data_IF_429910361763
#
_entry.id   IF_429910361763
#
_cell.length_a   1.000
_cell.length_b   1.000
_cell.length_c   1.000
_cell.angle_alpha   90.00
_cell.angle_beta   90.00
_cell.angle_gamma   90.00
#
_symmetry.space_group_name_H-M   'P 1'
#
loop_
_entity.id
_entity.type
_entity.pdbx_description
1 polymer ?
#
# COMPACT_ATOMS: atom_id res chain seq x y z
N UNK A 1 -5.15 -3.48 19.54
CA UNK A 1 -5.00 -3.49 17.87
C UNK A 1 -3.79 -4.22 17.79
N UNK A 2 -2.38 -3.97 17.49
CA UNK A 2 -1.49 -4.99 17.18
C UNK A 2 -1.22 -6.35 17.57
N UNK A 3 -1.97 -6.43 18.70
CA UNK A 3 -2.15 -8.31 19.75
C UNK A 3 -3.62 -8.44 19.04
N UNK A 4 -4.23 -8.21 18.26
CA UNK A 4 -5.31 -8.70 17.48
C UNK A 4 -4.73 -9.18 16.09
N UNK A 5 -4.03 -8.04 15.24
CA UNK A 5 -3.80 -8.25 14.57
C UNK A 5 -3.11 -9.72 14.19
N UNK A 6 -2.15 -9.92 15.28
CA UNK A 6 -0.77 -10.79 15.76
C UNK A 6 -1.74 -12.28 16.16
N UNK A 7 -3.05 -12.27 16.85
CA UNK A 7 -3.56 -13.47 17.73
C UNK A 7 -4.76 -13.71 16.59
N UNK A 8 -5.35 -12.89 16.10
CA UNK A 8 -6.48 -13.47 15.01
C UNK A 8 -6.13 -13.82 13.88
N UNK A 9 -7.23 -14.94 13.04
CA UNK A 9 -6.86 -14.85 11.55
C UNK A 9 -6.80 -13.67 10.86
N UNK A 10 -5.96 -13.93 9.38
CA UNK A 10 -5.26 -13.24 8.45
C UNK A 10 -6.97 -12.48 7.94
N UNK A 11 -7.68 -13.54 8.18
CA UNK A 11 -9.16 -12.79 7.46
C UNK A 11 -9.74 -11.44 8.50
N UNK A 12 -9.53 -11.57 9.63
CA UNK A 12 -10.06 -10.62 11.05
C UNK A 12 -9.15 -8.68 10.35
N UNK A 13 -7.91 -9.27 9.87
CA UNK A 13 -7.10 -7.64 9.78
C UNK A 13 -7.80 -7.78 7.77
N UNK A 14 -8.46 -8.59 6.80
CA UNK A 14 -9.05 -8.23 5.99
C UNK A 14 -10.25 -7.56 6.12
N UNK A 15 -10.91 -8.28 7.10
CA UNK A 15 -12.29 -7.53 7.67
C UNK A 15 -11.91 -6.00 8.14
N UNK A 16 -10.96 -5.84 8.98
CA UNK A 16 -11.17 -4.70 9.31
C UNK A 16 -10.65 -3.82 8.24
N UNK A 17 -9.66 -3.79 7.16
CA UNK A 17 -9.78 -3.51 6.15
C UNK A 17 -11.14 -2.88 5.44
N UNK A 18 -11.62 -4.21 4.73
CA UNK A 18 -13.09 -4.23 4.54
C UNK A 18 -14.06 -3.28 5.06
N UNK A 19 -14.27 -2.98 6.22
CA UNK A 19 -15.08 -2.33 7.06
C UNK A 19 -14.85 -0.98 6.56
N UNK A 20 -13.00 -0.41 6.50
CA UNK A 20 -12.70 0.46 6.74
C UNK A 20 -12.93 1.35 4.98
N UNK A 21 -12.99 0.28 4.03
CA UNK A 21 -12.74 0.78 2.68
C UNK A 21 -14.54 1.10 2.48
N UNK A 22 -15.06 0.21 3.12
CA UNK A 22 -16.85 0.37 2.86
C UNK A 22 -17.29 1.44 3.64
N UNK A 23 -17.03 2.32 4.35
CA UNK A 23 -17.11 4.18 5.08
C UNK A 23 -16.41 4.49 3.97
N UNK A 24 -15.84 4.17 2.81
CA UNK A 24 -15.47 5.59 1.97
C UNK A 24 -16.37 6.08 1.07
N UNK A 25 -17.23 6.40 1.06
CA UNK A 25 -18.98 6.66 0.11
C UNK A 25 -18.67 7.74 -0.26
N UNK A 26 -19.79 8.31 -0.98
CA UNK A 26 -19.88 9.82 -1.38
C UNK A 26 -19.68 10.82 -0.41
N UNK A 27 -20.47 10.59 0.46
CA UNK A 27 -20.61 11.41 1.38
C UNK A 27 -19.58 11.66 2.80
N UNK A 28 -18.80 10.78 2.74
CA UNK A 28 -17.32 10.42 3.59
C UNK A 28 -16.29 11.41 2.68
N UNK A 29 -16.32 11.09 1.23
CA UNK A 29 -15.18 11.57 0.24
C UNK A 29 -15.43 13.11 0.66
N UNK A 30 -16.72 13.81 0.29
CA UNK A 30 -17.31 14.78 0.62
C UNK A 30 -16.87 15.59 1.77
N UNK A 31 -17.41 14.74 2.54
CA UNK A 31 -16.89 15.46 4.35
C UNK A 31 -15.12 15.78 4.25
N UNK A 32 -14.32 14.61 3.69
CA UNK A 32 -13.02 15.02 3.43
C UNK A 32 -12.52 16.23 2.86
N UNK A 33 -13.16 16.64 2.03
CA UNK A 33 -12.90 17.93 1.55
C UNK A 33 -13.60 19.07 1.80
N UNK A 34 -14.14 19.06 2.32
CA UNK A 34 -14.39 20.53 3.27
C UNK A 34 -14.05 20.12 4.26
N UNK A 35 -13.45 19.34 5.06
CA UNK A 35 -12.53 19.03 6.18
C UNK A 35 -11.22 19.58 5.13
N UNK A 36 -10.91 19.40 4.75
CA UNK A 36 -9.42 19.60 3.87
C UNK A 36 -9.40 21.80 3.36
N UNK A 37 -10.52 21.60 3.19
CA UNK A 37 -10.81 23.32 3.11
C UNK A 37 -10.71 24.65 4.05
N UNK A 38 -10.84 23.50 5.29
CA UNK A 38 -10.86 24.28 6.52
C UNK A 38 -9.46 24.37 7.37
N UNK A 39 -8.43 23.61 6.45
CA UNK A 39 -7.16 23.23 7.26
C UNK A 39 -6.31 24.84 6.68
N UNK A 40 -5.25 25.24 7.75
CA UNK A 40 -4.62 26.53 8.00
C UNK A 40 -3.73 25.96 6.92
N UNK A 41 -3.09 24.54 6.66
CA UNK A 41 -1.99 24.64 6.28
C UNK A 41 -2.05 23.14 5.32
N UNK A 42 -2.33 22.92 4.24
CA UNK A 42 -2.44 21.76 3.65
C UNK A 42 -1.59 20.96 3.61
N UNK A 43 0.13 21.35 3.90
CA UNK A 43 1.51 20.83 3.58
C UNK A 43 1.72 20.25 4.94
N UNK A 44 1.33 20.62 6.03
CA UNK A 44 1.03 19.61 7.52
C UNK A 44 0.45 18.60 6.72
N UNK A 45 -0.17 18.45 6.03
CA UNK A 45 -1.39 17.06 6.29
C UNK A 45 -0.81 16.30 5.40
N UNK A 46 0.29 16.56 4.52
CA UNK A 46 1.07 15.64 3.69
C UNK A 46 1.70 14.50 3.97
N UNK A 47 0.96 13.35 4.04
CA UNK A 47 2.15 11.82 4.94
C UNK A 47 3.52 12.46 4.12
N UNK A 48 4.64 11.89 5.13
CA UNK A 48 5.97 11.54 4.76
C UNK A 48 6.06 10.18 5.74
N UNK A 49 7.80 10.50 5.62
CA UNK A 49 8.50 9.83 6.30
C UNK A 49 8.25 9.58 7.83
N UNK A 50 7.87 10.25 8.48
CA UNK A 50 6.94 10.36 9.80
C UNK A 50 5.83 9.23 9.99
N UNK A 51 5.00 9.07 9.19
CA UNK A 51 3.94 8.74 8.85
C UNK A 51 3.84 7.23 9.19
N UNK A 52 4.61 6.53 8.13
CA UNK A 52 4.73 5.66 7.89
C UNK A 52 6.06 4.84 8.40
N UNK A 53 6.57 5.53 9.56
CA UNK A 53 7.54 4.48 10.61
C UNK A 53 6.88 3.52 11.32
N UNK A 54 7.47 2.79 12.10
CA UNK A 54 7.03 1.88 12.95
C UNK A 54 6.68 2.00 14.16
N UNK A 55 4.72 2.52 14.54
CA UNK A 55 4.28 1.02 14.24
C UNK A 55 3.32 1.05 13.12
N UNK A 56 3.14 2.06 12.35
CA UNK A 56 2.27 2.28 10.95
C UNK A 56 2.94 1.95 9.99
N UNK A 57 2.04 1.58 8.74
CA UNK A 57 2.52 1.34 7.68
C UNK A 57 1.42 1.74 6.59
N UNK A 58 2.24 1.97 5.48
CA UNK A 58 1.39 2.53 3.98
C UNK A 58 1.27 1.43 3.00
N UNK A 59 0.29 1.24 2.51
CA UNK A 59 0.27 0.49 1.17
C UNK A 59 -1.05 0.52 -0.10
N UNK A 60 -0.08 0.80 -0.78
CA UNK A 60 -0.93 1.45 -1.91
C UNK A 60 -0.89 0.12 -3.08
N UNK A 61 -1.66 -0.13 -3.80
CA UNK A 61 -2.16 -1.17 -5.20
C UNK A 61 -2.04 -0.35 -6.32
N UNK A 62 -1.22 -1.15 -7.32
CA UNK A 62 -1.35 -0.68 -8.49
C UNK A 62 -1.59 -1.79 -9.44
N UNK A 63 -2.47 -2.83 -8.96
CA UNK A 63 -2.82 -4.07 -9.58
C UNK A 63 -4.08 -3.73 -10.46
N UNK A 64 -4.64 -2.94 -10.02
CA UNK A 64 -5.53 -2.44 -11.29
C UNK A 64 -5.45 -1.30 -12.06
N UNK A 65 -4.11 -0.66 -12.09
CA UNK A 65 -4.14 0.33 -12.74
C UNK A 65 -2.76 -0.31 -14.45
N UNK A 66 -3.15 -0.13 -15.90
CA UNK A 66 -2.79 -0.73 -16.90
C UNK A 66 -1.24 -0.50 -16.76
N UNK A 67 -0.46 -0.57 -16.17
CA UNK A 67 1.18 0.00 -15.66
C UNK A 67 1.78 -0.73 -17.13
N UNK A 68 1.87 -2.17 -17.33
CA UNK A 68 2.38 -2.82 -18.49
C UNK A 68 1.73 -2.58 -19.89
N UNK A 69 0.81 -1.36 -20.30
CA UNK A 69 0.36 -1.43 -21.14
C UNK A 69 1.15 0.29 -22.16
N UNK A 70 2.18 0.65 -21.56
CA UNK A 70 3.32 1.45 -22.17
C UNK A 70 4.00 1.07 -23.40
N UNK A 71 3.50 0.40 -24.75
CA UNK A 71 4.58 0.16 -25.28
C UNK A 71 4.53 1.06 -26.46
N UNK A 72 5.77 1.73 -26.90
CA UNK A 72 5.91 2.89 -27.81
C UNK A 72 6.49 2.40 -29.05
N UNK A 73 6.44 0.58 -29.36
CA UNK A 73 6.81 0.33 -30.66
C UNK A 73 8.05 -0.98 -30.33
N UNK A 74 8.21 -1.09 -29.45
CA UNK A 74 9.47 -2.26 -28.98
C UNK A 74 9.11 -3.32 -27.95
N UNK A 75 7.68 -3.47 -27.85
CA UNK A 75 6.65 -3.98 -27.26
C UNK A 75 6.51 -3.71 -25.65
N UNK A 76 5.83 -4.37 -24.91
CA UNK A 76 5.21 -4.15 -23.50
C UNK A 76 6.60 -4.25 -22.59
N UNK A 77 6.68 -2.89 -21.42
CA UNK A 77 7.62 -3.36 -20.27
C UNK A 77 7.61 -5.00 -19.75
N UNK A 78 8.61 -5.58 -19.30
CA UNK A 78 9.05 -6.99 -18.61
C UNK A 78 8.57 -7.05 -17.59
N UNK A 79 8.62 -5.44 -17.31
CA UNK A 79 8.42 -5.21 -15.52
C UNK A 79 8.32 -3.59 -15.20
N UNK A 80 7.48 -2.91 -14.17
CA UNK A 80 6.88 -2.11 -14.02
C UNK A 80 6.48 -1.52 -12.31
N UNK A 81 7.37 -0.77 -11.84
CA UNK A 81 7.38 -0.79 -10.24
C UNK A 81 8.25 0.64 -9.81
N UNK A 82 7.77 0.99 -8.73
CA UNK A 82 8.40 2.00 -8.14
C UNK A 82 10.07 2.28 -8.10
N UNK A 83 10.32 3.60 -8.44
CA UNK A 83 12.18 3.77 -8.89
C UNK A 83 12.82 3.71 -7.59
N UNK A 84 12.34 3.38 -6.61
CA UNK A 84 12.47 3.08 -4.94
C UNK A 84 11.52 3.73 -4.13
N UNK A 85 11.83 2.94 -3.01
CA UNK A 85 10.71 3.66 -1.92
C UNK A 85 11.59 4.19 -0.60
N UNK A 86 11.27 5.48 -0.80
CA UNK A 86 12.02 6.46 -0.15
C UNK A 86 11.69 6.44 1.41
N UNK A 87 10.62 5.42 1.90
CA UNK A 87 10.89 5.71 3.65
C UNK A 87 10.16 4.04 4.07
N UNK A 88 10.94 4.10 5.15
CA UNK A 88 10.11 2.69 5.91
C UNK A 88 8.88 2.49 6.03
N UNK A 89 8.38 1.24 5.83
CA UNK A 89 6.94 0.85 6.27
C UNK A 89 6.12 1.70 4.97
N UNK A 90 6.60 1.96 3.73
CA UNK A 90 5.68 1.96 2.43
C UNK A 90 5.72 1.29 1.51
N UNK A 91 4.76 0.37 1.01
CA UNK A 91 4.55 -0.68 0.30
C UNK A 91 3.70 -0.53 -0.94
N UNK A 92 4.06 -1.50 -1.67
CA UNK A 92 3.37 -1.62 -3.23
C UNK A 92 3.14 -2.97 -3.30
N UNK A 93 1.82 -2.89 -4.18
CA UNK A 93 1.33 -4.36 -4.64
C UNK A 93 1.18 -4.21 -5.73
N UNK A 94 1.88 -5.31 -7.00
CA UNK A 94 2.58 -4.54 -8.27
C UNK A 94 1.87 -6.47 -8.81
N UNK A 95 1.21 -5.71 -10.35
CA UNK A 95 0.55 -7.13 -10.68
C UNK A 95 1.55 -7.45 -11.19
N UNK A 96 1.50 -9.05 -12.05
CA UNK A 96 2.67 -9.47 -12.89
C UNK A 96 2.75 -8.70 -14.34
N UNK A 97 3.89 -8.80 -14.82
CA UNK A 97 3.57 -8.62 -16.45
C UNK A 97 3.10 -9.73 -17.80
N UNK A 98 3.12 -10.73 -17.07
CA UNK A 98 2.81 -12.04 -17.52
C UNK A 98 1.47 -12.60 -17.53
N UNK A 99 0.62 -11.97 -16.89
CA UNK A 99 -1.17 -11.56 -16.25
C UNK A 99 -1.45 -13.24 -16.14
N UNK A 100 -0.38 -13.93 -15.44
CA UNK A 100 -0.50 -15.27 -14.73
C UNK A 100 -1.29 -15.29 -13.41
N UNK A 101 -1.91 -13.80 -12.97
CA UNK A 101 -2.46 -13.65 -11.61
C UNK A 101 -1.77 -13.65 -10.34
N UNK A 102 -0.19 -13.92 -10.93
CA UNK A 102 0.38 -13.32 -9.71
C UNK A 102 0.78 -12.10 -9.43
N UNK A 103 0.86 -11.79 -8.15
CA UNK A 103 1.29 -10.20 -7.48
C UNK A 103 2.68 -10.08 -6.83
N UNK A 104 3.42 -9.32 -6.88
CA UNK A 104 4.78 -8.75 -6.26
C UNK A 104 4.39 -7.61 -5.23
N UNK A 105 5.18 -8.13 -3.85
CA UNK A 105 5.11 -6.84 -2.94
C UNK A 105 6.25 -6.10 -3.05
N UNK A 106 6.49 -5.00 -3.21
CA UNK A 106 7.40 -4.24 -2.77
C UNK A 106 7.42 -3.27 -1.20
N UNK A 107 8.51 -3.26 -0.45
CA UNK A 107 8.31 -2.68 0.75
C UNK A 107 9.63 -2.42 1.35
N UNK A 108 10.04 -1.41 2.01
CA UNK A 108 10.69 -0.72 2.36
C UNK A 108 10.82 -0.73 3.94
N UNK A 109 11.57 -1.95 4.75
CA UNK A 109 11.82 -1.87 6.20
C UNK A 109 12.75 -1.34 6.54
N UNK A 110 13.12 -1.22 7.88
CA UNK A 110 14.41 -1.45 8.54
C UNK A 110 15.43 -2.57 8.48
N UNK A 111 16.90 -2.87 8.42
CA UNK A 111 17.68 -4.09 7.59
C UNK A 111 17.26 -4.93 9.15
N UNK A 112 16.96 -4.70 9.46
CA UNK A 112 16.60 -6.15 10.40
C UNK A 112 15.39 -6.42 10.92
N UNK A 113 14.16 -5.96 10.21
CA UNK A 113 13.08 -6.44 10.06
C UNK A 113 12.76 -7.66 8.92
N UNK A 114 13.71 -6.86 7.60
CA UNK A 114 13.39 -7.40 6.80
C UNK A 114 13.52 -8.53 6.55
N UNK A 115 14.36 -9.77 7.33
CA UNK A 115 14.70 -11.31 7.30
C UNK A 115 13.25 -11.51 7.91
N UNK A 116 12.86 -10.82 8.80
CA UNK A 116 11.54 -11.26 10.12
C UNK A 116 10.14 -11.25 8.84
N UNK A 117 10.01 -10.37 8.04
CA UNK A 117 9.23 -10.29 7.29
C UNK A 117 9.56 -11.12 5.82
N UNK A 118 10.40 -11.61 5.61
CA UNK A 118 10.73 -12.19 4.19
C UNK A 118 10.40 -13.30 4.94
N UNK A 119 10.26 -14.39 5.71
CA UNK A 119 10.08 -15.37 6.47
C UNK A 119 8.31 -15.16 6.18
N UNK A 120 8.10 -14.23 7.27
CA UNK A 120 6.44 -14.21 7.60
C UNK A 120 5.59 -14.27 6.40
N UNK A 121 5.93 -13.58 5.33
CA UNK A 121 5.34 -13.44 4.19
C UNK A 121 4.75 -14.81 2.92
N UNK A 122 6.04 -15.75 3.28
CA UNK A 122 5.95 -17.33 3.10
C UNK A 122 5.19 -18.27 3.75
N UNK A 123 4.86 -17.98 4.67
CA UNK A 123 4.37 -18.56 5.60
C UNK A 123 2.92 -19.03 5.23
N UNK A 124 2.33 -18.23 4.14
CA UNK A 124 0.72 -18.73 3.58
C UNK A 124 0.71 -19.68 2.89
#
# INVERSE_FOLDING_TARGET
MAGDLQSKPTWYAAGRLHDSLGRMDNDYLRSALDYLELQPDLSALVRGAHTFKNPNLGITSWVRLPIHDADFGWGRPIFMGPGGIPYEGLSFILPSPTNDGSNWVAIALLSQHMKRFERFINEI
#
